data_IF_280774555492
#
_entry.id   IF_280774555492
#
_cell.length_a   1.000
_cell.length_b   1.000
_cell.length_c   1.000
_cell.angle_alpha   90.00
_cell.angle_beta   90.00
_cell.angle_gamma   90.00
#
_symmetry.space_group_name_H-M   'P 1'
#
loop_
_entity.id
_entity.type
_entity.pdbx_description
1 polymer ?
#
# COMPACT_ATOMS: atom_id res chain seq x y z
N UNK A 1 -38.76 -8.02 -14.04
CA UNK A 1 -39.59 -6.77 -13.48
C UNK A 1 -37.83 -6.45 -12.64
N UNK A 2 -36.69 -5.69 -13.10
CA UNK A 2 -35.87 -5.25 -12.52
C UNK A 2 -36.34 -3.72 -11.71
N UNK A 3 -36.06 -3.42 -10.50
CA UNK A 3 -36.25 -2.27 -9.97
C UNK A 3 -34.86 -1.11 -10.75
N UNK A 4 -34.75 -0.83 -11.52
CA UNK A 4 -33.93 0.31 -12.05
C UNK A 4 -34.38 1.73 -11.01
N UNK A 5 -33.31 2.01 -9.96
CA UNK A 5 -33.51 3.08 -9.65
C UNK A 5 -32.75 4.49 -10.62
N UNK A 6 -33.72 4.97 -11.21
CA UNK A 6 -33.77 5.99 -11.52
C UNK A 6 -33.51 7.28 -10.94
N UNK A 7 -32.49 7.73 -11.03
CA UNK A 7 -31.42 9.15 -10.22
C UNK A 7 -32.13 10.13 -11.63
N UNK A 8 -33.43 10.95 -11.06
CA UNK A 8 -33.79 11.49 -12.11
C UNK A 8 -32.58 13.36 -11.40
N UNK A 9 -31.93 13.46 -13.11
CA UNK A 9 -30.94 14.60 -12.72
C UNK A 9 -31.66 15.71 -12.97
N UNK A 10 -32.24 16.83 -12.29
CA UNK A 10 -33.36 18.30 -12.26
C UNK A 10 -32.07 19.17 -12.68
N UNK A 11 -32.16 20.08 -13.42
CA UNK A 11 -31.51 21.21 -13.94
C UNK A 11 -31.07 21.76 -12.88
N UNK A 12 -29.32 21.71 -12.68
CA UNK A 12 -28.41 22.65 -11.75
C UNK A 12 -28.72 23.21 -10.65
N UNK A 13 -28.88 22.77 -10.23
CA UNK A 13 -29.21 22.68 -8.19
C UNK A 13 -27.93 21.79 -7.80
N UNK A 14 -27.42 22.64 -6.45
CA UNK A 14 -25.68 22.10 -6.12
C UNK A 14 -25.98 20.78 -5.85
N UNK A 15 -24.78 20.18 -6.25
CA UNK A 15 -24.49 18.86 -6.05
C UNK A 15 -25.08 18.08 -4.73
N UNK A 16 -25.48 16.84 -4.97
CA UNK A 16 -25.79 15.98 -3.96
C UNK A 16 -24.52 15.63 -2.82
N UNK A 17 -24.21 16.07 -2.10
CA UNK A 17 -22.88 15.44 -0.92
C UNK A 17 -23.30 14.03 -1.22
N UNK A 18 -21.52 13.74 -1.24
CA UNK A 18 -21.81 12.28 -0.17
C UNK A 18 -22.43 12.21 1.48
N UNK A 19 -23.50 11.54 1.28
CA UNK A 19 -24.28 12.24 2.74
C UNK A 19 -23.56 11.52 3.52
N UNK A 20 -23.17 12.57 4.47
CA UNK A 20 -22.30 12.35 5.73
C UNK A 20 -22.72 11.46 6.07
N UNK A 21 -23.77 10.26 5.94
CA UNK A 21 -24.59 9.26 6.88
C UNK A 21 -23.49 7.96 6.50
N UNK A 22 -21.86 8.21 5.41
CA UNK A 22 -20.99 7.13 5.40
C UNK A 22 -20.27 7.94 6.02
N UNK A 23 -20.01 8.86 6.55
CA UNK A 23 -18.36 9.38 6.83
C UNK A 23 -18.55 8.81 8.87
N UNK A 24 -17.62 8.48 8.56
CA UNK A 24 -16.51 8.18 10.36
C UNK A 24 -16.16 9.00 10.77
N UNK A 25 -16.34 10.02 11.54
CA UNK A 25 -15.93 11.15 11.73
C UNK A 25 -14.02 10.69 12.04
N UNK A 26 -13.37 11.23 12.47
CA UNK A 26 -11.93 11.32 13.03
C UNK A 26 -11.36 12.50 13.45
N UNK A 27 -10.85 12.83 14.56
CA UNK A 27 -10.63 14.14 15.26
C UNK A 27 -8.69 14.49 14.31
N UNK A 28 -8.63 13.92 13.85
CA UNK A 28 -6.97 13.63 12.74
C UNK A 28 -7.50 13.72 11.32
N UNK A 29 -6.43 14.20 10.24
CA UNK A 29 -6.42 13.99 9.20
C UNK A 29 -5.48 12.27 9.13
N UNK A 30 -6.54 11.33 8.56
CA UNK A 30 -6.48 9.82 8.36
C UNK A 30 -5.28 9.95 6.59
N UNK A 31 -4.34 9.36 6.60
CA UNK A 31 -3.30 8.87 6.28
C UNK A 31 -3.34 7.48 5.57
N UNK A 32 -3.69 6.67 6.03
CA UNK A 32 -3.56 5.35 6.21
C UNK A 32 -4.80 4.70 6.28
N UNK A 33 -5.05 3.68 5.24
CA UNK A 33 -6.11 2.49 5.67
C UNK A 33 -5.40 1.17 5.91
N UNK A 34 -5.75 0.29 6.40
CA UNK A 34 -5.41 -1.02 6.70
C UNK A 34 -6.30 -1.79 7.35
N UNK A 35 -6.08 -3.39 6.84
CA UNK A 35 -7.15 -4.41 7.82
C UNK A 35 -6.37 -5.76 7.32
N UNK A 36 -7.16 -6.33 8.69
CA UNK A 36 -6.21 -7.82 8.85
C UNK A 36 -6.77 -8.53 6.91
N UNK A 37 -7.98 -8.47 7.34
CA UNK A 37 -8.93 -9.22 5.99
C UNK A 37 -10.03 -8.33 6.11
N UNK A 38 -10.87 -8.43 4.63
CA UNK A 38 -12.26 -7.68 4.42
C UNK A 38 -13.25 -7.94 5.32
N UNK A 39 -13.37 -8.18 6.38
CA UNK A 39 -14.49 -8.34 7.61
C UNK A 39 -13.91 -6.92 8.43
N UNK A 40 -12.82 -6.61 8.46
CA UNK A 40 -12.33 -5.74 9.17
C UNK A 40 -11.88 -6.25 10.73
N UNK A 41 -12.01 -5.32 11.33
CA UNK A 41 -11.87 -3.79 11.53
C UNK A 41 -11.16 -2.93 10.30
N UNK A 42 -11.19 -1.48 10.23
CA UNK A 42 -10.82 -0.98 9.40
C UNK A 42 -9.70 -0.38 10.34
N UNK A 43 -8.11 0.07 10.41
CA UNK A 43 -7.50 0.73 11.13
C UNK A 43 -7.42 2.12 10.52
N UNK A 44 -7.60 3.00 10.65
CA UNK A 44 -7.37 4.36 10.30
C UNK A 44 -6.20 5.20 10.92
N UNK A 45 -5.25 5.40 10.46
CA UNK A 45 -3.76 5.86 10.95
C UNK A 45 -3.43 7.35 10.16
N UNK A 46 -3.61 8.37 10.98
CA UNK A 46 -2.85 9.52 10.78
C UNK A 46 -1.45 9.73 11.90
N UNK A 47 -1.13 11.19 11.35
CA UNK A 47 0.32 11.33 11.93
C UNK A 47 -0.01 11.74 13.68
N UNK A 48 -1.17 11.98 13.78
CA UNK A 48 -1.59 12.26 15.14
C UNK A 48 -2.40 11.63 16.09
N UNK A 49 -2.98 10.00 15.49
CA UNK A 49 -3.65 9.35 15.59
C UNK A 49 -4.08 8.22 15.03
N UNK A 50 -4.14 6.98 15.83
CA UNK A 50 -5.11 5.92 14.87
C UNK A 50 -6.56 5.21 15.90
N UNK A 51 -7.22 4.43 14.84
CA UNK A 51 -8.20 4.88 14.91
C UNK A 51 -8.85 2.92 14.73
N UNK A 52 -9.60 2.37 14.94
CA UNK A 52 -10.22 1.05 14.63
C UNK A 52 -11.59 1.19 14.12
N UNK A 53 -12.18 1.21 13.45
CA UNK A 53 -13.60 1.70 12.86
C UNK A 53 -14.28 0.19 12.42
N UNK A 54 -14.97 -0.08 12.66
CA UNK A 54 -15.78 -1.64 12.14
C UNK A 54 -16.69 -0.78 11.17
N UNK A 55 -17.15 -2.11 10.23
CA UNK A 55 -17.95 -2.02 8.92
C UNK A 55 -19.38 -0.98 9.25
N UNK A 56 -20.18 -1.12 10.48
CA UNK A 56 -21.49 -0.70 10.77
C UNK A 56 -20.74 1.26 11.12
N UNK A 57 -19.58 1.63 10.90
CA UNK A 57 -18.87 2.99 11.00
C UNK A 57 -18.71 3.16 12.44
N UNK A 58 -18.70 2.43 13.46
CA UNK A 58 -18.43 2.79 14.92
C UNK A 58 -16.97 2.46 15.11
N UNK A 59 -17.08 4.19 15.90
CA UNK A 59 -15.11 3.62 16.17
C UNK A 59 -15.00 3.03 17.44
N UNK A 60 -14.49 1.38 17.55
CA UNK A 60 -14.53 0.77 17.99
C UNK A 60 -13.25 1.38 19.68
N UNK A 61 -12.20 2.20 18.98
CA UNK A 61 -11.16 3.12 19.75
C UNK A 61 -10.57 3.97 19.27
N UNK A 62 -10.12 4.70 20.05
CA UNK A 62 -9.02 5.75 19.52
C UNK A 62 -7.76 5.62 20.28
N UNK A 63 -6.77 6.11 19.72
CA UNK A 63 -5.14 6.50 20.45
C UNK A 63 -4.39 7.40 20.33
N UNK A 64 -3.59 8.41 20.63
CA UNK A 64 -2.23 8.53 19.98
C UNK A 64 -1.49 7.46 19.45
N UNK A 65 -0.78 7.74 18.53
CA UNK A 65 0.73 7.58 17.87
C UNK A 65 1.33 8.56 17.37
N UNK A 66 2.95 7.71 17.65
CA UNK A 66 3.95 8.29 17.21
C UNK A 66 3.96 9.10 15.85
N UNK A 67 4.20 10.14 14.97
CA UNK A 67 4.34 10.25 14.31
C UNK A 67 5.07 9.41 12.68
N UNK A 68 3.78 8.91 12.17
CA UNK A 68 4.08 7.47 11.56
C UNK A 68 4.24 7.94 10.12
N UNK A 69 5.48 7.20 10.02
CA UNK A 69 6.02 7.69 8.76
C UNK A 69 6.39 7.40 7.32
N UNK A 70 5.49 5.75 7.80
CA UNK A 70 5.28 4.96 6.52
C UNK A 70 4.37 3.84 6.55
N UNK A 71 3.60 3.63 5.80
CA UNK A 71 2.45 2.36 6.03
C UNK A 71 2.57 1.57 6.61
N UNK A 72 1.23 1.59 7.57
CA UNK A 72 0.89 0.54 8.80
C UNK A 72 1.14 -0.80 7.96
N UNK A 73 0.86 -2.17 8.64
CA UNK A 73 0.36 -3.44 8.17
C UNK A 73 -0.27 -3.77 9.44
N UNK A 74 -1.18 -4.89 8.75
CA UNK A 74 -2.07 -5.35 9.78
C UNK A 74 -1.66 -7.05 9.87
N UNK A 75 -1.77 -7.41 10.33
CA UNK A 75 -0.94 -9.11 10.98
C UNK A 75 -2.60 -9.84 10.80
N UNK A 76 -2.42 -11.08 10.14
CA UNK A 76 -3.57 -12.09 10.32
C UNK A 76 -4.53 -11.99 12.01
N UNK A 77 -3.88 -11.81 13.12
CA UNK A 77 -4.38 -11.71 13.95
C UNK A 77 -5.11 -10.47 14.56
N UNK A 78 -5.22 -8.97 13.83
CA UNK A 78 -5.94 -8.30 14.14
C UNK A 78 -4.38 -7.03 14.77
N UNK A 79 -3.69 -7.64 15.06
CA UNK A 79 -2.45 -6.63 15.57
C UNK A 79 -2.09 -5.61 14.34
N UNK A 80 -1.69 -4.24 14.49
CA UNK A 80 -1.13 -3.67 13.65
C UNK A 80 0.24 -2.70 14.32
N UNK A 81 0.76 -3.00 12.69
CA UNK A 81 2.46 -2.14 13.11
C UNK A 81 2.58 -1.36 12.16
N UNK A 82 3.30 0.02 13.12
CA UNK A 82 3.87 1.06 12.65
C UNK A 82 4.96 1.68 12.42
N UNK A 83 5.69 2.62 11.73
CA UNK A 83 7.10 2.99 12.03
C UNK A 83 7.34 4.14 12.57
N UNK A 84 7.99 4.83 12.94
CA UNK A 84 9.51 4.99 12.78
C UNK A 84 10.02 3.27 13.86
N UNK A 85 9.71 3.21 15.16
CA UNK A 85 10.21 1.94 15.52
C UNK A 85 9.79 0.57 15.33
N UNK A 86 8.81 0.49 14.49
CA UNK A 86 8.37 -1.05 14.36
C UNK A 86 7.17 -1.38 15.69
N UNK A 87 6.33 -0.60 16.02
CA UNK A 87 5.63 -0.28 17.22
C UNK A 87 4.26 -1.31 17.12
N UNK A 88 3.59 -2.68 17.39
CA UNK A 88 2.53 -3.18 18.19
C UNK A 88 1.53 -2.43 18.04
N UNK A 89 0.42 -2.79 17.75
CA UNK A 89 -0.96 -2.29 18.55
C UNK A 89 -1.58 -3.66 18.52
N UNK A 90 -2.68 -3.59 19.35
CA UNK A 90 -3.95 -5.11 19.25
C UNK A 90 -4.85 -4.54 19.15
N UNK A 91 -5.46 -5.10 18.28
CA UNK A 91 -6.89 -5.19 17.69
C UNK A 91 -7.62 -4.37 19.00
N UNK A 92 -7.26 -4.27 20.23
CA UNK A 92 -7.92 -3.66 21.22
C UNK A 92 -7.46 -2.12 21.18
N UNK A 93 -6.60 -2.03 20.48
CA UNK A 93 -6.05 -0.65 20.81
C UNK A 93 -4.22 -0.41 21.56
N UNK A 94 -4.54 -1.62 22.24
CA UNK A 94 -3.35 -1.92 23.09
C UNK A 94 -1.88 -1.33 22.63
N UNK A 95 -1.35 -0.89 23.04
CA UNK A 95 0.09 -0.90 22.35
C UNK A 95 0.88 -2.32 23.15
N UNK A 96 1.49 -2.81 22.46
CA UNK A 96 1.93 -4.57 23.00
C UNK A 96 3.40 -4.56 23.29
N UNK A 97 4.25 -4.54 21.88
CA UNK A 97 5.48 -4.44 21.39
C UNK A 97 5.94 -3.12 20.84
N UNK A 98 7.68 -2.57 21.22
CA UNK A 98 8.13 -2.06 20.32
C UNK A 98 9.78 -2.49 20.32
N UNK A 99 9.89 -2.59 19.03
CA UNK A 99 10.97 -3.49 18.36
C UNK A 99 12.52 -2.52 18.80
N UNK A 100 13.06 -3.22 19.23
CA UNK A 100 14.74 -2.00 19.50
C UNK A 100 15.73 -2.80 18.19
N UNK A 101 15.15 -1.83 17.19
CA UNK A 101 16.35 -2.36 15.94
C UNK A 101 17.17 -1.74 15.88
N UNK A 102 18.18 -2.52 15.72
CA UNK A 102 19.93 -2.21 15.51
C UNK A 102 19.99 -1.21 14.31
N UNK A 103 19.90 0.14 14.54
CA UNK A 103 19.78 1.10 13.85
C UNK A 103 20.86 2.37 14.37
N UNK A 104 21.72 2.44 13.23
CA UNK A 104 22.26 3.77 13.22
C UNK A 104 21.68 5.10 13.74
N UNK A 105 22.37 5.63 14.49
CA UNK A 105 21.84 6.94 15.13
C UNK A 105 21.70 8.03 13.57
N UNK A 106 20.47 8.51 13.59
CA UNK A 106 19.29 9.03 12.32
C UNK A 106 19.02 8.46 11.35
N UNK A 107 19.34 6.97 11.15
CA UNK A 107 18.79 6.16 10.42
C UNK A 107 17.02 5.75 10.70
N UNK A 108 16.71 6.06 9.08
CA UNK A 108 15.05 5.67 9.49
C UNK A 108 14.13 4.63 8.68
N UNK A 109 13.72 3.89 8.98
CA UNK A 109 13.25 3.13 8.51
C UNK A 109 12.26 3.79 6.90
N UNK A 110 12.67 3.28 6.23
CA UNK A 110 11.42 4.10 5.24
C UNK A 110 10.51 3.27 4.39
N UNK A 111 10.33 1.78 4.44
CA UNK A 111 9.71 0.66 3.95
C UNK A 111 9.84 -0.59 5.03
N UNK A 112 8.27 -1.55 5.58
CA UNK A 112 8.54 -2.64 6.25
C UNK A 112 7.84 -3.20 5.39
N UNK A 113 8.04 -4.93 5.28
CA UNK A 113 7.01 -5.76 5.18
C UNK A 113 6.82 -6.51 6.18
N UNK A 114 5.57 -7.24 6.57
CA UNK A 114 5.27 -7.66 8.02
C UNK A 114 5.31 -9.70 7.01
N UNK A 115 6.04 -10.34 7.80
CA UNK A 115 6.04 -11.97 7.17
C UNK A 115 5.59 -12.52 8.79
N UNK A 116 4.98 -13.82 7.86
CA UNK A 116 4.56 -14.66 9.22
C UNK A 116 5.82 -15.15 10.22
N UNK A 117 6.79 -15.05 9.86
CA UNK A 117 8.01 -15.26 10.63
C UNK A 117 9.00 -13.57 10.31
N UNK A 118 8.46 -12.72 10.81
CA UNK A 118 9.47 -11.49 10.99
C UNK A 118 9.08 -10.28 9.90
N UNK A 119 10.10 -9.80 9.39
CA UNK A 119 9.94 -8.56 8.71
C UNK A 119 11.13 -8.15 7.77
N UNK A 120 10.46 -7.40 6.89
CA UNK A 120 12.00 -6.92 6.31
C UNK A 120 11.60 -5.10 6.62
N UNK A 121 12.66 -5.14 6.13
CA UNK A 121 12.79 -3.25 6.59
C UNK A 121 13.95 -2.63 5.52
N UNK A 122 13.37 -1.37 4.88
CA UNK A 122 14.01 -0.70 4.25
C UNK A 122 14.78 0.35 4.94
N UNK A 123 15.90 0.76 4.72
CA UNK A 123 16.50 2.30 5.47
C UNK A 123 16.76 3.17 4.46
N UNK A 124 16.38 4.56 5.32
CA UNK A 124 16.47 5.54 4.57
C UNK A 124 18.35 5.93 5.64
N UNK A 125 19.32 6.10 5.05
CA UNK A 125 20.97 5.94 5.96
C UNK A 125 20.38 7.48 6.63
N UNK A 126 21.57 7.13 7.48
CA UNK A 126 22.13 9.01 8.16
C UNK A 126 22.28 10.30 7.49
N UNK A 127 22.97 11.47 7.39
CA UNK A 127 23.32 12.02 6.61
C UNK A 127 24.62 11.65 6.52
N UNK A 128 25.18 10.47 7.24
CA UNK A 128 26.54 10.70 7.24
C UNK A 128 27.16 9.36 6.11
N UNK A 129 26.01 8.51 6.08
CA UNK A 129 26.24 7.41 5.31
C UNK A 129 24.87 7.30 4.12
N UNK A 130 25.66 6.60 2.88
CA UNK A 130 24.87 6.81 1.38
C UNK A 130 24.68 5.96 0.89
N UNK A 131 24.19 4.60 1.49
CA UNK A 131 23.52 3.45 0.66
C UNK A 131 22.12 3.11 0.89
N UNK A 132 21.87 2.30 0.05
CA UNK A 132 20.55 1.62 0.43
C UNK A 132 20.98 0.71 1.69
N UNK A 133 20.06 0.14 2.51
CA UNK A 133 20.38 -1.25 3.35
C UNK A 133 18.55 -1.60 3.16
N UNK A 134 18.99 -3.28 3.19
CA UNK A 134 17.21 -3.85 3.34
C UNK A 134 17.96 -5.02 4.12
N UNK A 135 16.96 -5.47 5.24
CA UNK A 135 17.23 -6.41 6.41
C UNK A 135 15.78 -7.04 6.39
N UNK A 136 16.40 -8.37 6.44
CA UNK A 136 15.18 -9.39 7.40
C UNK A 136 15.94 -9.15 8.67
N UNK A 137 14.53 -8.91 9.91
CA UNK A 137 14.55 -9.04 11.22
C UNK A 137 13.52 -10.61 11.31
N UNK A 138 13.59 -11.16 12.63
CA UNK A 138 13.19 -12.51 12.87
C UNK A 138 11.94 -11.67 13.93
N UNK A 139 10.99 -12.50 14.28
CA UNK A 139 10.15 -11.92 14.86
C UNK A 139 10.14 -10.87 16.48
N UNK A 140 11.66 -10.94 16.89
CA UNK A 140 12.18 -10.24 17.82
C UNK A 140 13.04 -9.17 17.70
N UNK A 141 13.10 -8.70 16.41
CA UNK A 141 14.01 -7.44 16.01
C UNK A 141 15.18 -8.06 15.53
N UNK A 142 15.85 -9.15 15.86
CA UNK A 142 17.54 -9.83 15.26
C UNK A 142 17.72 -9.77 13.73
N UNK A 143 18.30 -9.03 13.02
CA UNK A 143 19.02 -9.45 12.12
C UNK A 143 19.20 -10.65 11.87
N UNK A 144 18.60 -11.40 10.51
CA UNK A 144 18.46 -12.62 10.15
C UNK A 144 19.31 -12.28 8.98
N UNK A 145 19.42 -11.42 7.92
CA UNK A 145 20.09 -11.06 6.94
C UNK A 145 20.35 -9.51 6.92
N UNK A 146 21.33 -9.46 6.35
CA UNK A 146 21.42 -7.78 5.89
C UNK A 146 22.11 -7.59 4.22
N UNK A 147 21.58 -6.75 3.42
CA UNK A 147 21.73 -6.33 2.23
C UNK A 147 22.20 -5.17 1.53
N UNK A 148 23.17 -4.35 1.20
CA UNK A 148 23.43 -3.39 0.90
C UNK A 148 23.36 -3.64 -1.21
N UNK A 149 22.86 -2.90 -1.80
CA UNK A 149 22.33 -3.60 -3.15
C UNK A 149 23.53 -2.65 -3.96
N UNK A 150 24.15 -3.66 -4.94
CA UNK A 150 25.33 -3.48 -5.36
C UNK A 150 24.90 -1.70 -6.42
N UNK A 151 26.27 -1.11 -6.49
CA UNK A 151 26.11 -0.26 -7.48
C UNK A 151 25.65 -0.67 -8.71
N UNK A 152 24.54 -0.23 -9.90
CA UNK A 152 24.65 -0.59 -11.61
C UNK A 152 25.24 0.58 -11.84
N UNK A 153 26.55 -0.96 -12.16
CA UNK A 153 26.75 0.22 -13.79
C UNK A 153 26.55 1.22 -14.83
N UNK A 154 26.31 2.20 -15.25
CA UNK A 154 26.30 2.87 -16.64
C UNK A 154 24.94 3.37 -16.31
N UNK A 155 24.18 3.53 -14.73
CA UNK A 155 23.55 4.59 -14.16
C UNK A 155 23.47 5.82 -13.46
N UNK A 156 24.75 6.04 -13.37
CA UNK A 156 25.57 7.31 -12.73
C UNK A 156 26.46 7.43 -13.58
N UNK A 157 26.53 9.09 -14.24
CA UNK A 157 27.83 9.04 -14.52
C UNK A 157 29.08 9.96 -13.71
N UNK A 158 28.73 9.93 -11.96
CA UNK A 158 29.07 9.89 -10.94
C UNK A 158 30.11 9.07 -10.07
N UNK A 159 30.97 9.66 -9.49
CA UNK A 159 31.79 8.03 -8.97
C UNK A 159 30.97 7.75 -7.51
N UNK A 160 30.14 8.65 -7.57
CA UNK A 160 29.37 8.46 -5.99
C UNK A 160 27.95 8.10 -5.96
N UNK A 161 28.11 7.13 -5.78
CA UNK A 161 26.93 6.29 -5.78
C UNK A 161 26.04 6.53 -4.45
N UNK A 162 26.33 7.67 -3.36
CA UNK A 162 25.95 7.91 -2.27
C UNK A 162 24.90 8.02 -2.06
N UNK A 163 23.86 8.56 -2.29
CA UNK A 163 22.54 9.18 -2.24
C UNK A 163 21.34 8.49 -2.98
N UNK A 164 21.09 7.25 -3.08
CA UNK A 164 20.19 6.60 -3.63
C UNK A 164 18.95 6.59 -2.11
N UNK A 165 18.24 7.06 -2.11
CA UNK A 165 17.33 6.94 -1.15
C UNK A 165 15.86 6.16 -1.64
N UNK A 166 15.25 5.41 -0.29
CA UNK A 166 14.14 4.80 -1.29
C UNK A 166 12.88 5.79 -1.34
N UNK A 167 12.22 5.57 -2.38
CA UNK A 167 10.95 6.52 -2.71
C UNK A 167 10.52 6.87 -1.99
N UNK A 168 10.51 8.08 -0.90
CA UNK A 168 9.40 8.61 -0.65
C UNK A 168 7.62 8.28 -0.36
N UNK A 169 7.10 8.02 -2.16
CA UNK A 169 6.28 7.75 -2.47
C UNK A 169 6.30 6.45 -3.24
N UNK A 170 5.03 6.31 -3.30
CA UNK A 170 4.82 4.59 -3.32
C UNK A 170 5.15 3.64 -3.30
N UNK A 171 5.26 2.38 -4.16
CA UNK A 171 5.25 0.97 -3.54
C UNK A 171 6.93 0.58 -3.74
N UNK A 172 7.81 1.00 -2.66
CA UNK A 172 9.15 0.90 -3.44
C UNK A 172 9.83 -0.32 -2.12
N UNK A 173 8.86 -1.32 -1.73
CA UNK A 173 9.10 -2.70 -1.58
C UNK A 173 7.80 -3.66 -1.47
N UNK A 174 8.38 -4.61 -2.50
CA UNK A 174 7.05 -5.37 -2.75
C UNK A 174 7.60 -6.94 -2.70
N UNK A 175 6.79 -8.00 -2.19
CA UNK A 175 6.96 -9.15 -1.88
C UNK A 175 6.11 -10.31 -2.56
N UNK A 176 6.70 -11.44 -3.50
CA UNK A 176 5.99 -12.16 -3.85
C UNK A 176 6.83 -13.49 -4.20
N UNK A 177 6.40 -14.45 -3.55
CA UNK A 177 6.84 -15.77 -3.51
C UNK A 177 8.19 -15.72 -2.55
N UNK A 178 8.80 -16.31 -3.35
CA UNK A 178 10.51 -16.36 -2.76
C UNK A 178 11.51 -15.00 -3.11
N UNK A 179 10.72 -14.28 -3.67
CA UNK A 179 11.18 -12.81 -4.03
C UNK A 179 10.72 -11.66 -3.66
N UNK A 180 11.73 -10.59 -3.23
CA UNK A 180 11.20 -9.13 -2.92
C UNK A 180 11.90 -8.48 -3.79
N UNK A 181 10.98 -6.94 -4.09
CA UNK A 181 11.58 -5.85 -5.13
C UNK A 181 11.55 -4.47 -3.92
N UNK A 182 13.01 -3.92 -4.64
CA UNK A 182 13.33 -2.54 -3.26
C UNK A 182 13.40 -1.88 -4.55
N UNK A 183 12.76 -0.70 -4.66
CA UNK A 183 12.80 0.33 -5.21
C UNK A 183 13.29 1.55 -4.85
N UNK A 184 14.48 2.32 -5.35
CA UNK A 184 15.71 3.11 -4.65
C UNK A 184 15.81 3.99 -5.99
N UNK A 185 15.46 5.32 -5.81
CA UNK A 185 15.92 6.46 -6.54
C UNK A 185 17.02 7.56 -6.31
N UNK A 186 17.79 7.80 -6.81
CA UNK A 186 18.20 9.23 -6.69
C UNK A 186 17.87 10.35 -6.71
N UNK A 187 16.91 10.86 -5.69
CA UNK A 187 15.79 12.12 -5.85
C UNK A 187 17.12 13.25 -6.04
N UNK A 188 18.17 13.27 -5.73
CA UNK A 188 18.79 14.63 -5.10
C UNK A 188 19.48 15.39 -6.54
N UNK A 189 19.23 14.24 -8.05
CA UNK A 189 20.24 15.02 -9.08
C UNK A 189 19.73 14.49 -10.72
N UNK A 190 19.47 13.00 -9.97
CA UNK A 190 18.95 12.66 -11.71
C UNK A 190 17.78 11.79 -11.70
N UNK A 191 17.14 11.65 -10.76
CA UNK A 191 15.85 10.99 -10.82
C UNK A 191 15.40 9.74 -11.07
N UNK A 192 17.03 9.01 -11.35
CA UNK A 192 17.08 7.54 -12.00
C UNK A 192 16.59 6.81 -10.69
N UNK A 193 16.01 5.53 -11.16
CA UNK A 193 15.45 4.30 -9.98
C UNK A 193 15.94 3.79 -10.63
N UNK A 194 16.55 2.77 -9.47
CA UNK A 194 16.28 1.52 -9.60
C UNK A 194 16.24 0.25 -9.00
N UNK A 195 15.47 -0.30 -9.19
CA UNK A 195 14.88 -1.99 -9.01
C UNK A 195 15.86 -2.89 -8.71
N UNK A 196 15.98 -3.61 -6.94
CA UNK A 196 16.91 -4.92 -7.07
C UNK A 196 15.74 -5.67 -6.23
N UNK A 197 15.56 -6.91 -7.31
CA UNK A 197 15.06 -8.29 -7.11
C UNK A 197 16.20 -9.02 -5.99
N UNK A 198 16.17 -9.16 -5.28
CA UNK A 198 16.56 -9.93 -3.80
C UNK A 198 15.57 -11.31 -3.57
N UNK A 199 16.35 -12.22 -3.44
CA UNK A 199 15.81 -13.68 -2.63
C UNK A 199 15.58 -13.15 -1.18
N UNK A 200 14.22 -13.43 -0.98
CA UNK A 200 13.46 -13.40 0.21
C UNK A 200 14.05 -14.04 1.40
N UNK A 201 14.65 -15.19 1.13
CA UNK A 201 14.59 -16.27 2.16
C UNK A 201 16.52 -15.86 2.47
N UNK A 202 17.62 -15.45 2.03
CA UNK A 202 18.79 -15.17 1.84
C UNK A 202 19.32 -13.74 1.67
N UNK A 203 18.23 -12.70 0.96
CA UNK A 203 18.86 -11.70 0.88
C UNK A 203 19.57 -11.17 -0.69
N UNK A 204 20.31 -12.56 -1.12
CA UNK A 204 21.25 -12.32 -2.55
C UNK A 204 20.18 -11.32 -3.45
N UNK A 205 21.27 -11.28 -4.63
CA UNK A 205 20.50 -10.48 -5.53
C UNK A 205 20.40 -11.18 -6.80
N UNK A 206 19.33 -11.15 -7.29
CA UNK A 206 18.75 -12.06 -8.61
C UNK A 206 19.42 -11.50 -9.55
N UNK A 207 18.92 -10.24 -9.39
CA UNK A 207 18.94 -9.07 -10.43
C UNK A 207 18.58 -7.64 -9.98
N UNK A 208 19.43 -6.59 -11.02
CA UNK A 208 19.52 -5.12 -10.55
C UNK A 208 19.19 -4.84 -12.02
N UNK A 209 18.11 -3.38 -12.35
CA UNK A 209 17.93 -3.27 -13.16
C UNK A 209 17.33 -1.60 -13.27
N UNK A 210 18.27 -0.38 -14.31
CA UNK A 210 17.29 0.27 -14.07
C UNK A 210 15.95 0.98 -14.20
N UNK A 211 15.06 1.89 -13.45
CA UNK A 211 13.61 1.75 -13.49
C UNK A 211 12.74 3.40 -13.83
N UNK A 212 12.38 3.38 -15.28
CA UNK A 212 11.75 4.86 -15.24
C UNK A 212 10.30 4.93 -14.56
N UNK A 213 9.76 3.88 -13.99
CA UNK A 213 8.39 3.96 -13.31
C UNK A 213 8.59 2.65 -12.10
N UNK A 214 6.94 2.38 -12.25
CA UNK A 214 6.40 1.80 -10.77
C UNK A 214 6.25 0.65 -11.22
N UNK A 215 7.16 -0.02 -10.20
CA UNK A 215 7.45 -1.86 -10.32
C UNK A 215 5.90 -2.56 -10.43
N UNK A 216 5.33 -3.82 -11.13
CA UNK A 216 4.13 -4.51 -10.84
C UNK A 216 4.86 -5.77 -10.37
N UNK A 217 3.51 -6.49 -9.74
CA UNK A 217 3.58 -7.96 -9.92
C UNK A 217 2.96 -8.74 -10.42
N UNK A 218 3.82 -9.63 -11.67
CA UNK A 218 3.29 -10.22 -12.83
C UNK A 218 3.12 -11.81 -12.64
N UNK A 219 3.71 -12.55 -11.17
CA UNK A 219 3.14 -13.69 -10.94
C UNK A 219 4.23 -14.10 -9.73
N UNK A 220 4.21 -15.52 -9.15
CA UNK A 220 5.37 -15.61 -8.20
C UNK A 220 6.63 -15.53 -7.71
N UNK A 221 6.92 -14.50 -7.31
CA UNK A 221 8.55 -14.14 -7.59
C UNK A 221 8.80 -13.38 -8.83
N UNK A 222 7.90 -12.86 -9.50
CA UNK A 222 8.03 -11.63 -10.85
C UNK A 222 7.42 -10.86 -10.56
N UNK A 223 8.51 -9.74 -11.52
CA UNK A 223 8.14 -8.28 -11.44
C UNK A 223 8.45 -7.50 -13.03
N UNK A 224 7.71 -7.05 -13.10
CA UNK A 224 7.77 -6.31 -14.36
C UNK A 224 8.16 -4.58 -13.76
N UNK A 225 8.46 -3.40 -15.17
CA UNK A 225 8.46 -2.40 -15.04
C UNK A 225 7.29 -1.42 -15.87
N UNK A 226 6.07 -0.92 -15.34
CA UNK A 226 5.23 -0.66 -15.95
C UNK A 226 5.76 0.03 -17.61
N UNK A 227 5.41 -1.03 -19.10
CA UNK A 227 6.18 -0.35 -19.96
C UNK A 227 5.33 1.03 -20.50
N UNK A 228 4.44 1.66 -19.62
CA UNK A 228 4.08 3.38 -19.34
C UNK A 228 3.47 4.01 -20.65
N UNK A 229 2.76 2.81 -21.64
CA UNK A 229 1.27 2.77 -22.59
C UNK A 229 -0.05 2.61 -21.57
N UNK A 230 0.01 2.95 -20.32
CA UNK A 230 -1.26 2.81 -19.63
C UNK A 230 -1.93 0.98 -19.56
N UNK A 231 -0.85 0.26 -19.43
CA UNK A 231 -0.92 -1.10 -19.54
C UNK A 231 -0.53 -2.09 -18.14
N UNK A 232 -1.90 -2.54 -17.30
CA UNK A 232 -1.73 -3.27 -16.28
C UNK A 232 -1.37 -4.79 -16.65
N UNK A 233 -0.87 -5.91 -15.71
CA UNK A 233 -0.49 -6.79 -16.23
C UNK A 233 -0.92 -8.11 -15.00
N UNK A 234 -2.42 -7.87 -15.06
CA UNK A 234 -2.96 -9.48 -14.41
C UNK A 234 -2.55 -10.81 -15.01
N UNK A 235 -1.86 -11.62 -14.43
CA UNK A 235 -1.20 -12.59 -14.45
C UNK A 235 -2.34 -13.82 -13.19
N UNK A 236 -3.39 -14.13 -14.27
CA UNK A 236 -3.61 -15.46 -13.91
C UNK A 236 -4.57 -15.98 -14.99
N UNK A 237 -4.27 -17.60 -15.07
CA UNK A 237 -4.38 -18.77 -15.54
C UNK A 237 -4.97 -18.57 -17.06
N UNK A 238 -4.02 -17.72 -18.17
CA UNK A 238 -4.12 -18.57 -19.39
C UNK A 238 -4.79 -16.89 -20.25
N UNK A 239 -5.12 -15.41 -19.21
CA UNK A 239 -5.75 -14.50 -20.20
C UNK A 239 -4.61 -13.13 -19.80
N UNK A 240 -4.25 -12.31 -20.90
CA UNK A 240 -3.36 -11.20 -20.64
C UNK A 240 -4.36 -10.34 -20.50
N UNK A 241 -4.94 -9.67 -20.11
CA UNK A 241 -6.00 -8.19 -20.25
C UNK A 241 -5.33 -7.19 -19.23
N UNK A 242 -5.43 -5.52 -19.66
CA UNK A 242 -4.36 -4.58 -19.21
C UNK A 242 -4.57 -3.19 -19.22
N UNK A 243 -4.72 -2.73 -17.90
CA UNK A 243 -4.80 -1.45 -17.48
C UNK A 243 -3.90 -0.45 -16.48
N UNK A 244 -2.79 0.01 -16.83
CA UNK A 244 -1.83 0.84 -15.81
C UNK A 244 -2.51 1.86 -15.25
N UNK A 245 -1.64 2.63 -13.78
CA UNK A 245 -1.16 3.77 -13.67
C UNK A 245 -1.72 4.54 -12.75
N UNK A 246 -2.56 4.09 -11.38
CA UNK A 246 -3.31 4.78 -10.22
C UNK A 246 -2.97 4.10 -9.18
N UNK A 247 -1.89 5.12 -8.72
CA UNK A 247 -1.67 4.58 -6.89
C UNK A 247 -2.61 4.29 -6.22
N UNK A 248 -4.24 4.15 -6.66
CA UNK A 248 -5.16 3.66 -5.92
C UNK A 248 -5.81 2.63 -7.02
N UNK A 249 -5.04 1.20 -7.04
CA UNK A 249 -5.91 0.14 -7.74
C UNK A 249 -5.82 -1.34 -7.17
N UNK A 250 -6.24 -1.97 -6.85
CA UNK A 250 -6.27 -3.26 -6.33
C UNK A 250 -7.43 -4.33 -7.02
N UNK A 251 -6.26 -5.68 -7.53
CA UNK A 251 -7.11 -6.63 -7.49
C UNK A 251 -7.91 -7.65 -7.14
N UNK A 252 -9.26 -8.04 -7.35
CA UNK A 252 -9.97 -8.86 -7.03
C UNK A 252 -9.86 -10.33 -7.57
N UNK A 253 -10.55 -11.10 -6.30
CA UNK A 253 -9.82 -12.86 -6.74
C UNK A 253 -10.73 -13.06 -7.66
N UNK A 254 -11.33 -12.25 -8.22
CA UNK A 254 -12.22 -12.84 -9.96
C UNK A 254 -11.92 -11.97 -11.00
N UNK A 255 -11.13 -11.29 -10.46
CA UNK A 255 -9.79 -10.80 -11.52
C UNK A 255 -10.70 -9.40 -11.54
N UNK A 256 -11.35 -8.65 -10.82
CA UNK A 256 -11.99 -7.22 -11.06
C UNK A 256 -10.95 -5.97 -10.45
N UNK A 257 -10.82 -5.55 -11.55
CA UNK A 257 -9.95 -4.46 -10.77
C UNK A 257 -10.34 -3.14 -10.47
N UNK A 258 -10.27 -2.82 -9.49
CA UNK A 258 -11.15 -1.40 -8.92
C UNK A 258 -9.72 -0.86 -8.71
N UNK A 259 -10.17 0.87 -9.58
CA UNK A 259 -9.25 1.75 -9.37
C UNK A 259 -10.15 3.06 -8.89
N UNK A 260 -9.46 3.72 -8.65
CA UNK A 260 -9.71 5.55 -8.12
C UNK A 260 -9.17 6.04 -8.99
N UNK A 261 -10.38 7.08 -10.25
CA UNK A 261 -9.86 7.80 -10.74
C UNK A 261 -10.83 9.24 -10.74
N UNK A 262 -9.83 10.11 -10.23
CA UNK A 262 -10.90 11.59 -9.95
C UNK A 262 -11.32 11.39 -8.76
N UNK A 263 -12.55 11.84 -8.38
CA UNK A 263 -13.38 11.39 -7.41
C UNK A 263 -14.53 10.64 -7.80
N UNK A 264 -14.00 9.16 -8.50
CA UNK A 264 -14.80 7.95 -8.39
C UNK A 264 -14.05 7.04 -8.46
N UNK A 265 -14.46 5.66 -8.18
CA UNK A 265 -14.11 4.71 -7.88
C UNK A 265 -14.80 3.43 -8.57
N UNK A 266 -13.99 2.95 -9.90
CA UNK A 266 -14.50 1.94 -10.98
C UNK A 266 -14.30 1.14 -10.32
N UNK A 267 -14.86 -0.06 -11.41
CA UNK A 267 -14.73 -1.61 -10.95
C UNK A 267 -14.97 -2.06 -12.57
N UNK A 268 -13.45 -2.56 -13.17
CA UNK A 268 -13.21 -3.27 -14.29
C UNK A 268 -13.17 -4.56 -14.24
N UNK A 269 -14.13 -4.98 -14.44
CA UNK A 269 -13.91 -6.83 -14.77
C UNK A 269 -14.21 -7.50 -16.38
N UNK A 270 -13.28 -8.27 -16.39
CA UNK A 270 -12.94 -8.83 -18.73
C UNK A 270 -13.90 -8.87 -18.57
N UNK A 271 -14.16 -8.24 -19.89
CA UNK A 271 -15.42 -9.17 -20.77
C UNK A 271 -16.43 -8.04 -20.46
N UNK A 272 -16.77 -7.35 -19.02
CA UNK A 272 -17.62 -6.64 -18.67
C UNK A 272 -17.71 -4.89 -19.09
N UNK A 273 -18.49 -4.26 -19.31
CA UNK A 273 -18.30 -2.79 -19.01
C UNK A 273 -17.78 -2.68 -17.70
N UNK A 274 -16.97 -1.50 -17.83
CA UNK A 274 -16.08 -0.32 -16.64
C UNK A 274 -17.35 0.13 -15.74
N UNK A 275 -17.68 -0.64 -14.34
CA UNK A 275 -19.01 -0.41 -13.79
C UNK A 275 -18.29 0.95 -12.52
N UNK A 276 -19.31 2.16 -12.23
CA UNK A 276 -18.79 2.97 -11.16
C UNK A 276 -19.25 2.14 -9.66
N UNK A 277 -18.25 1.73 -8.80
CA UNK A 277 -18.20 1.61 -7.83
C UNK A 277 -18.39 2.04 -6.66
N UNK A 278 -18.17 3.38 -6.91
CA UNK A 278 -18.75 4.32 -6.08
C UNK A 278 -18.11 5.97 -6.35
N UNK A 279 -18.95 6.83 -5.90
CA UNK A 279 -18.59 7.99 -6.21
C UNK A 279 -18.62 8.72 -4.89
N UNK A 280 -17.34 10.11 -4.72
CA UNK A 280 -17.45 11.12 -3.44
C UNK A 280 -16.97 12.23 -3.70
N UNK A 281 -18.02 13.23 -4.02
CA UNK A 281 -17.19 14.51 -5.00
C UNK A 281 -16.73 15.81 -3.73
N UNK A 282 -16.00 14.84 -3.67
CA UNK A 282 -15.54 15.77 -2.20
C UNK A 282 -14.16 15.80 -2.13
N UNK A 283 -13.48 16.64 -2.86
CA UNK A 283 -12.00 17.29 -2.91
C UNK A 283 -11.40 16.71 -1.63
N UNK A 284 -12.17 16.62 -0.52
CA UNK A 284 -10.87 16.44 0.92
C UNK A 284 -10.77 15.19 0.79
N UNK A 285 -11.20 13.50 0.12
CA UNK A 285 -10.21 12.34 0.26
C UNK A 285 -9.87 12.30 -0.84
N UNK A 286 -8.83 13.06 -0.94
CA UNK A 286 -7.74 13.15 -1.97
C UNK A 286 -6.90 11.58 -1.86
N UNK A 287 -6.83 10.75 -0.49
CA UNK A 287 -5.43 9.67 -0.42
C UNK A 287 -5.34 8.21 -0.65
N UNK A 288 -6.51 7.90 -0.39
CA UNK A 288 -6.22 6.29 -0.08
C UNK A 288 -7.25 5.57 -0.18
N UNK A 289 -7.57 4.15 -0.84
CA UNK A 289 -8.66 3.11 -0.34
C UNK A 289 -8.43 2.41 0.04
N UNK A 290 -9.32 0.95 0.65
CA UNK A 290 -8.75 -0.17 1.01
C UNK A 290 -10.50 -1.01 0.69
N UNK A 291 -9.69 -1.72 -0.20
CA UNK A 291 -11.34 -2.51 -0.80
C UNK A 291 -11.43 -3.79 0.33
N UNK A 292 -12.69 -4.06 0.41
CA UNK A 292 -13.21 -4.95 1.82
C UNK A 292 -13.86 -5.89 1.04
N UNK A 293 -14.41 -6.64 1.66
CA UNK A 293 -15.44 -8.14 0.88
C UNK A 293 -16.52 -7.30 0.43
N UNK A 294 -17.28 -6.63 1.06
CA UNK A 294 -18.88 -6.09 0.44
C UNK A 294 -18.10 -4.43 -0.08
N UNK A 295 -17.65 -3.66 -0.04
CA UNK A 295 -17.84 -2.04 0.27
C UNK A 295 -15.91 -2.09 0.43
N UNK A 296 -15.98 -0.64 -0.51
CA UNK A 296 -14.62 -0.19 -0.08
C UNK A 296 -14.50 1.17 1.19
N UNK A 297 -13.48 1.37 1.68
CA UNK A 297 -13.27 2.31 2.72
C UNK A 297 -12.16 3.16 2.29
N UNK A 298 -12.21 4.40 2.09
CA UNK A 298 -11.84 5.73 1.46
C UNK A 298 -11.30 6.75 2.62
N UNK A 299 -9.86 7.40 3.07
CA UNK A 299 -9.39 8.21 3.89
C UNK A 299 -9.29 9.75 3.41
N UNK A 300 -9.49 10.19 4.62
CA UNK A 300 -8.97 11.66 4.23
C UNK A 300 -8.64 12.71 5.32
N UNK A 301 -9.01 13.62 5.31
CA UNK A 301 -8.77 14.66 6.38
C UNK A 301 -10.21 14.66 7.67
N UNK A 302 -11.12 14.39 7.07
CA UNK A 302 -12.50 14.23 7.99
C UNK A 302 -12.60 12.94 8.66
N UNK A 303 -11.88 11.80 7.74
CA UNK A 303 -12.21 10.58 8.51
C UNK A 303 -11.88 9.50 7.43
N UNK A 304 -13.34 8.45 7.74
CA UNK A 304 -13.07 7.26 6.97
C UNK A 304 -14.53 6.99 6.39
N UNK A 305 -14.32 7.11 4.88
CA UNK A 305 -16.12 7.21 4.00
C UNK A 305 -16.02 5.72 3.50
N UNK A 306 -17.24 4.95 4.22
CA UNK A 306 -17.71 3.59 3.47
C UNK A 306 -18.41 3.48 2.53
N UNK A 307 -18.30 3.22 0.95
CA UNK A 307 -18.60 3.20 -0.10
C UNK A 307 -19.29 1.84 -0.06
N UNK A 308 -20.66 0.90 -0.27
CA UNK A 308 -21.34 0.39 -0.33
C UNK A 308 -20.64 -0.08 -1.83
N UNK A 309 -20.33 -1.49 -2.01
CA UNK A 309 -19.77 -1.94 -3.43
C UNK A 309 -20.80 -3.47 -3.65
N UNK A 310 -21.67 -3.40 -4.08
CA UNK A 310 -22.18 -5.00 -4.20
C UNK A 310 -22.06 -5.52 -5.19
N UNK A 311 -21.48 -6.74 -5.12
CA UNK A 311 -21.45 -7.74 -5.94
C UNK A 311 -20.03 -7.90 -6.47
N UNK A 312 -19.18 -6.68 -5.32
CA UNK A 312 -17.64 -6.88 -5.64
C UNK A 312 -16.76 -7.66 -5.22
N UNK A 313 -16.13 -8.91 -6.07
CA UNK A 313 -15.47 -9.93 -5.17
C UNK A 313 -14.53 -9.23 -4.04
N UNK A 314 -14.18 -10.20 -2.98
CA UNK A 314 -13.11 -9.59 -2.05
C UNK A 314 -11.75 -9.57 -2.93
N UNK A 315 -10.72 -8.96 -2.05
CA UNK A 315 -9.59 -8.67 -2.63
C UNK A 315 -8.75 -10.00 -2.91
N UNK A 316 -7.80 -10.43 -3.81
CA UNK A 316 -7.28 -11.24 -4.13
C UNK A 316 -6.54 -11.74 -3.52
N UNK A 317 -6.09 -13.06 -2.82
CA UNK A 317 -5.48 -13.43 -1.75
C UNK A 317 -4.14 -13.31 -1.69
N UNK A 318 -2.78 -13.56 -0.86
CA UNK A 318 -1.42 -13.52 -1.35
C UNK A 318 -0.72 -12.91 -0.46
N UNK A 319 0.84 -13.19 -0.50
CA UNK A 319 2.01 -12.55 -0.26
C UNK A 319 2.56 -11.72 -1.54
N UNK A 320 1.10 -10.14 -1.91
CA UNK A 320 1.62 -9.03 -2.88
C UNK A 320 1.47 -7.98 -2.03
N UNK A 321 2.70 -7.52 -1.49
CA UNK A 321 2.44 -6.20 -0.87
C UNK A 321 2.64 -5.51 -1.64
N UNK A 322 1.51 -4.80 -2.43
CA UNK A 322 1.33 -3.97 -3.29
C UNK A 322 1.05 -2.81 -1.87
N UNK A 323 1.44 -1.62 -2.50
CA UNK A 323 1.40 -0.93 -0.80
C UNK A 323 0.69 -0.06 -0.46
N UNK A 324 -0.53 -0.84 -0.10
CA UNK A 324 -1.79 0.63 0.06
C UNK A 324 -2.80 -0.35 1.28
N UNK A 325 -2.07 -1.15 2.33
CA UNK A 325 -2.95 -1.22 3.25
C UNK A 325 -4.23 -2.59 3.09
N UNK A 326 -3.83 -3.45 1.78
CA UNK A 326 -4.89 -3.87 1.37
C UNK A 326 -4.48 -5.41 1.91
N UNK A 327 -5.71 -5.85 2.44
CA UNK A 327 -5.66 -6.99 2.91
C UNK A 327 -5.19 -8.46 2.36
N UNK A 328 -3.56 -8.60 2.84
CA UNK A 328 -3.16 -9.79 2.88
C UNK A 328 -2.81 -9.88 0.98
N UNK A 329 -2.08 -8.76 0.38
CA UNK A 329 -1.77 -8.86 -1.09
C UNK A 329 -2.84 -8.34 -1.86
N UNK A 330 -2.32 -7.35 -2.27
CA UNK A 330 -2.67 -6.95 -3.84
C UNK A 330 -1.52 -6.50 -4.94
N UNK A 331 -1.50 -7.42 -6.08
CA UNK A 331 -0.46 -7.27 -7.11
C UNK A 331 -0.78 -5.56 -7.84
N UNK A 332 -1.66 -5.29 -7.62
CA UNK A 332 -1.81 -3.93 -8.68
C UNK A 332 -1.32 -2.39 -7.38
N UNK A 333 -0.42 -2.07 -7.85
CA UNK A 333 0.45 -1.04 -8.16
C UNK A 333 1.27 -1.03 -9.08
#
# INVERSE_FOLDING_TARGET
>A
MDDEVEVVCGPRTRRPYVSDTLLTPLPWPVRFLVAADGAGPVYAVGAEGMAAVDLNRRVRWTRPVEDVLDRPRAAPDGTVWTTPGLHETGPDGVPRRRLELPREPGALITGFLLLADGFVVTWQPSAERHFARVERLDPAGRIVWAVTPPRVEGLSREPEWRRMIPRRSGSFLLASGDRMLVHYVDTHRTGVAVLFCLDLGSGELVWARPAARQPVITGPGEFETDPGDGRVLVSGKGQREVVTGVDDAVLCADGTIVERSDWQVRALTPGLPARRAGRYDDRRFPSRMLVLDDRIAVCGPEGVLFLPTPGLARAADGLWTCAEGNLRGNPAC
#
